data_IF_184416918273
#
_entry.id   IF_184416918273
#
_cell.length_a   1.000
_cell.length_b   1.000
_cell.length_c   1.000
_cell.angle_alpha   90.00
_cell.angle_beta   90.00
_cell.angle_gamma   90.00
#
_symmetry.space_group_name_H-M   'P 1'
#
loop_
_entity.id
_entity.type
_entity.pdbx_description
1 polymer ?
#
# COMPACT_ATOMS: atom_id res chain seq x y z
N UNK A 1 0.50 -2.53 25.41
CA UNK A 1 0.13 -3.10 24.01
C UNK A 1 0.45 -4.81 23.90
N UNK A 2 -0.45 -5.48 23.60
CA UNK A 2 0.04 -6.89 24.01
C UNK A 2 0.05 -7.29 21.76
N UNK A 3 1.43 -7.29 21.20
CA UNK A 3 1.41 -7.90 19.85
C UNK A 3 0.46 -9.24 19.72
N UNK A 4 -0.67 -9.50 19.54
CA UNK A 4 -1.63 -10.25 19.39
C UNK A 4 -1.31 -10.90 17.98
N UNK A 5 -0.97 -12.49 17.92
CA UNK A 5 -0.48 -13.08 16.73
C UNK A 5 -1.85 -13.56 16.02
N UNK A 6 -2.22 -13.09 14.35
CA UNK A 6 -2.68 -13.36 14.02
C UNK A 6 -2.56 -14.75 13.14
N UNK A 7 -3.18 -15.75 13.09
CA UNK A 7 -3.56 -16.54 11.86
C UNK A 7 -3.72 -16.46 10.86
N UNK A 8 -3.62 -16.72 9.84
CA UNK A 8 -3.65 -16.08 8.10
C UNK A 8 -3.52 -17.15 6.94
N UNK A 9 -3.59 -16.88 5.81
CA UNK A 9 -3.39 -17.75 4.96
C UNK A 9 -2.98 -17.32 3.94
N UNK A 10 -1.94 -17.58 3.51
CA UNK A 10 -1.38 -16.99 2.51
C UNK A 10 -0.40 -17.79 1.25
N UNK A 11 -1.46 -17.38 0.00
CA UNK A 11 -0.83 -18.50 -1.20
C UNK A 11 -1.27 -19.95 -0.82
N UNK A 12 -2.27 -20.35 -0.16
CA UNK A 12 -3.02 -21.52 0.51
C UNK A 12 -1.59 -22.06 1.92
N UNK A 13 -0.67 -21.38 2.47
CA UNK A 13 0.05 -21.71 3.20
C UNK A 13 -0.81 -20.76 4.62
N UNK A 14 -0.60 -21.51 5.37
CA UNK A 14 -0.97 -21.28 6.86
C UNK A 14 0.33 -20.78 7.70
N UNK A 15 0.11 -19.22 8.15
CA UNK A 15 1.03 -18.66 8.91
C UNK A 15 0.72 -17.58 9.97
N UNK A 16 1.45 -17.20 11.11
CA UNK A 16 1.53 -16.36 11.80
C UNK A 16 1.96 -15.13 11.63
N UNK A 17 1.43 -14.40 11.43
CA UNK A 17 1.51 -12.48 11.58
C UNK A 17 1.50 -11.80 13.05
N UNK A 18 2.05 -11.30 13.38
CA UNK A 18 2.14 -10.51 14.62
C UNK A 18 2.13 -8.78 14.12
N UNK A 19 1.00 -8.09 14.71
CA UNK A 19 0.90 -6.71 14.38
C UNK A 19 0.34 -5.99 15.71
N UNK A 20 -0.29 -4.49 16.09
CA UNK A 20 -0.70 -3.81 16.66
C UNK A 20 -2.02 -3.79 15.89
N UNK A 21 -2.44 -3.97 14.77
CA UNK A 21 -3.70 -3.18 14.19
C UNK A 21 -4.26 -4.85 13.58
N UNK A 22 -4.77 -5.86 13.73
CA UNK A 22 -5.48 -6.80 13.01
C UNK A 22 -6.40 -7.06 12.07
N UNK A 23 -7.21 -5.70 11.68
CA UNK A 23 -7.84 -5.16 10.59
C UNK A 23 -7.22 -4.70 9.53
N UNK A 24 -6.22 -4.15 9.65
CA UNK A 24 -5.43 -3.73 8.37
C UNK A 24 -4.25 -4.81 7.98
N UNK A 25 -3.84 -5.82 8.84
CA UNK A 25 -3.24 -6.66 8.21
C UNK A 25 -3.96 -8.16 7.71
N UNK A 26 -5.68 -8.10 7.98
CA UNK A 26 -6.21 -9.08 6.89
C UNK A 26 -6.36 -8.34 5.81
N UNK A 27 -6.59 -6.78 5.38
CA UNK A 27 -6.46 -6.18 4.53
C UNK A 27 -5.42 -6.50 3.84
N UNK A 28 -4.31 -6.36 4.11
CA UNK A 28 -3.22 -6.66 3.44
C UNK A 28 -2.48 -7.82 3.09
N UNK A 29 -3.11 -9.32 4.06
CA UNK A 29 -2.81 -10.18 3.56
C UNK A 29 -4.28 -10.85 2.40
N UNK A 30 -5.40 -9.95 2.28
CA UNK A 30 -5.95 -9.84 0.79
C UNK A 30 -5.16 -9.60 -0.12
N UNK A 31 -4.74 -8.27 0.03
CA UNK A 31 -3.83 -8.03 -0.94
C UNK A 31 -3.11 -8.54 -1.45
N UNK A 32 -2.18 -9.14 -0.75
CA UNK A 32 -1.31 -10.58 -1.37
C UNK A 32 -1.78 -11.52 -1.67
N UNK A 33 -2.51 -11.81 -1.28
CA UNK A 33 -3.60 -13.06 -1.68
C UNK A 33 -3.84 -12.78 -3.29
N UNK A 34 -4.51 -11.86 -3.77
CA UNK A 34 -4.82 -11.54 -4.66
C UNK A 34 -3.87 -11.03 -5.98
N UNK A 35 -2.99 -10.22 -5.36
CA UNK A 35 -1.69 -10.40 -6.55
C UNK A 35 -0.62 -11.67 -6.47
N UNK A 36 -0.79 -12.47 -5.83
CA UNK A 36 -0.11 -14.04 -5.86
C UNK A 36 -1.14 -14.55 -7.06
N UNK A 37 -2.54 -14.70 -6.87
CA UNK A 37 -3.32 -15.04 -7.86
C UNK A 37 -3.35 -14.52 -9.17
N UNK A 38 -3.21 -13.00 -9.35
CA UNK A 38 -3.11 -12.61 -10.95
C UNK A 38 -2.06 -13.28 -11.22
N UNK A 39 -0.87 -13.39 -10.22
CA UNK A 39 0.39 -13.71 -11.17
C UNK A 39 0.79 -15.33 -11.40
N UNK A 40 -0.34 -16.26 -10.44
CA UNK A 40 -0.05 -17.52 -11.17
C UNK A 40 -1.07 -17.77 -12.00
N UNK A 41 -2.06 -17.17 -12.44
CA UNK A 41 -3.79 -17.43 -12.92
C UNK A 41 -4.28 -18.52 -12.24
N UNK A 42 -5.51 -19.00 -12.71
CA UNK A 42 -5.99 -19.86 -12.36
C UNK A 42 -5.21 -21.48 -12.09
N UNK A 43 -5.45 -21.42 -10.81
CA UNK A 43 -4.57 -22.93 -10.76
C UNK A 43 -3.01 -23.11 -10.58
N UNK A 44 -2.55 -22.24 -10.90
CA UNK A 44 -1.08 -21.79 -10.55
C UNK A 44 -0.64 -22.39 -9.86
N UNK A 45 0.26 -22.79 -9.47
CA UNK A 45 1.61 -23.21 -8.31
C UNK A 45 1.69 -21.69 -7.72
N UNK A 46 2.04 -21.44 -6.43
CA UNK A 46 2.39 -20.52 -5.66
C UNK A 46 3.79 -21.40 -5.24
N UNK A 47 4.90 -20.80 -5.88
CA UNK A 47 6.69 -20.87 -5.23
C UNK A 47 7.15 -20.00 -4.75
N UNK A 48 8.20 -19.68 -4.83
CA UNK A 48 8.74 -18.27 -3.92
C UNK A 48 9.26 -17.68 -4.68
N UNK A 49 9.33 -17.60 -6.23
CA UNK A 49 9.90 -16.69 -7.35
C UNK A 49 8.17 -15.74 -7.33
N UNK A 50 7.12 -16.88 -7.21
CA UNK A 50 5.86 -16.32 -7.21
C UNK A 50 5.34 -15.40 -6.34
N UNK A 51 6.19 -15.57 -4.44
CA UNK A 51 6.13 -14.62 -3.86
C UNK A 51 7.05 -13.59 -4.11
N UNK A 52 8.47 -13.92 -4.88
CA UNK A 52 9.14 -12.53 -5.22
C UNK A 52 8.41 -11.74 -5.59
N UNK A 53 7.73 -12.12 -6.77
CA UNK A 53 7.21 -11.28 -7.88
C UNK A 53 5.49 -10.44 -7.42
N UNK A 54 5.14 -10.81 -6.50
CA UNK A 54 3.83 -10.74 -5.43
C UNK A 54 5.11 -9.22 -4.49
N UNK A 55 5.63 -9.49 -3.90
CA UNK A 55 6.32 -8.51 -3.02
C UNK A 55 6.84 -7.16 -4.14
N UNK A 56 7.73 -7.87 -5.37
CA UNK A 56 7.89 -6.44 -6.25
C UNK A 56 6.80 -5.79 -6.64
N UNK A 57 5.42 -6.31 -7.14
CA UNK A 57 4.69 -5.98 -7.65
C UNK A 57 3.90 -4.77 -6.33
N UNK A 58 3.58 -5.33 -5.29
CA UNK A 58 3.52 -4.72 -4.19
C UNK A 58 4.01 -2.90 -3.99
N UNK A 59 5.45 -3.55 -3.88
CA UNK A 59 6.80 -2.54 -3.70
C UNK A 59 6.42 -1.56 -4.65
N UNK A 60 6.16 -1.66 -6.17
CA UNK A 60 5.43 -0.85 -7.38
C UNK A 60 4.80 -0.04 -6.97
N UNK A 61 3.55 -0.93 -6.43
CA UNK A 61 2.19 0.11 -6.42
C UNK A 61 2.28 1.08 -5.44
N UNK A 62 3.15 0.61 -3.93
CA UNK A 62 3.48 1.11 -3.14
C UNK A 62 4.30 2.40 -3.09
N UNK A 63 5.35 2.55 -4.20
CA UNK A 63 6.19 3.42 -4.62
C UNK A 63 5.70 4.68 -5.66
N UNK A 64 4.66 4.12 -6.44
CA UNK A 64 4.02 5.10 -7.28
C UNK A 64 2.67 6.03 -6.63
N UNK A 65 2.18 5.40 -6.07
CA UNK A 65 1.36 5.99 -5.05
C UNK A 65 2.09 7.28 -4.10
N UNK A 66 3.33 6.62 -3.48
CA UNK A 66 3.99 7.53 -2.65
C UNK A 66 4.38 8.64 -3.67
N UNK A 67 4.70 8.56 -5.26
CA UNK A 67 5.40 9.30 -6.23
C UNK A 67 3.94 10.32 -6.30
N UNK A 68 2.82 9.81 -6.09
CA UNK A 68 1.61 10.51 -6.80
C UNK A 68 1.21 11.45 -5.36
N UNK A 69 1.24 10.82 -4.01
CA UNK A 69 1.02 11.54 -3.15
C UNK A 69 1.98 13.39 -3.26
N UNK A 70 3.46 12.76 -3.07
CA UNK A 70 4.03 14.21 -2.95
C UNK A 70 3.97 14.96 -4.45
N UNK A 71 3.57 14.63 -5.35
CA UNK A 71 3.10 15.41 -6.44
C UNK A 71 1.72 16.24 -6.03
N UNK A 72 0.93 15.41 -5.48
CA UNK A 72 -0.30 16.33 -4.53
C UNK A 72 -0.09 17.26 -4.06
N UNK A 73 1.10 16.91 -2.73
CA UNK A 73 1.53 17.87 -1.85
C UNK A 73 2.19 18.72 -2.44
N UNK A 74 2.45 19.03 -3.46
CA UNK A 74 3.41 20.04 -4.12
C UNK A 74 2.48 20.73 -4.85
N UNK A 75 1.83 20.54 -5.55
CA UNK A 75 0.39 20.83 -6.38
C UNK A 75 -0.36 22.06 -5.12
N UNK A 76 -0.89 21.37 -4.16
CA UNK A 76 -1.29 21.78 -2.72
C UNK A 76 -0.50 22.90 -1.99
N UNK A 77 0.57 23.11 -2.07
CA UNK A 77 1.46 23.53 -1.64
C UNK A 77 1.72 25.33 -2.27
N UNK A 78 1.66 25.14 -3.71
CA UNK A 78 2.08 25.85 -4.87
C UNK A 78 0.78 26.71 -4.97
N UNK A 79 -0.23 26.01 -4.92
CA UNK A 79 -1.89 26.82 -4.82
C UNK A 79 -1.86 27.61 -3.61
N UNK A 80 -1.34 26.93 -2.27
CA UNK A 80 -1.59 28.30 -0.92
C UNK A 80 -0.85 29.07 -1.25
N UNK A 81 0.19 28.78 -1.56
CA UNK A 81 1.70 30.13 -2.09
C UNK A 81 0.66 31.40 -2.54
N UNK A 82 0.06 30.55 -3.73
CA UNK A 82 -0.42 31.65 -4.56
C UNK A 82 -1.55 32.18 -4.42
N UNK A 83 -2.76 31.21 -3.45
CA UNK A 83 -3.43 32.23 -2.82
C UNK A 83 -3.25 33.18 -1.82
N UNK A 84 -2.20 32.81 -1.00
CA UNK A 84 -1.57 33.69 -0.13
C UNK A 84 -1.12 34.88 -1.04
N UNK A 85 -0.13 34.98 -1.52
CA UNK A 85 0.09 35.79 -2.93
C UNK A 85 -1.05 37.10 -3.44
N UNK A 86 -2.00 36.73 -3.73
CA UNK A 86 -3.31 37.01 -4.45
C UNK A 86 -4.04 37.74 -3.18
N UNK A 87 -3.96 37.11 -1.74
CA UNK A 87 -4.43 38.04 -0.68
C UNK A 87 -3.79 39.10 0.06
N UNK A 88 -2.83 38.76 0.34
CA UNK A 88 -2.03 40.04 0.41
C UNK A 88 -1.85 41.33 -0.65
N UNK A 89 -2.41 41.23 -2.06
CA UNK A 89 -2.39 42.18 -3.17
C UNK A 89 -3.91 42.95 -3.10
N UNK A 90 -4.11 42.54 -2.06
CA UNK A 90 -6.00 43.44 -1.98
C UNK A 90 -5.91 44.16 -1.07
N UNK A 91 -5.85 45.57 -1.72
CA UNK A 91 -5.44 46.90 -0.85
C UNK A 91 -6.82 47.09 -0.33
N UNK A 92 -6.32 47.41 1.38
CA UNK A 92 -7.30 47.70 2.20
C UNK A 92 -7.89 48.85 2.29
#
# INVERSE_FOLDING_TARGET
MSSDSLEVTIGGQKLFLRGEDSEDLREHVAQVNQTIAEITGPGGEVNVRVALLAALNLAETLAAERRKNLQLLQNIRARAVHISDCIERIPR
#
